data_IF_314413037234
#
_entry.id   IF_314413037234
#
_cell.length_a   1.000
_cell.length_b   1.000
_cell.length_c   1.000
_cell.angle_alpha   90.00
_cell.angle_beta   90.00
_cell.angle_gamma   90.00
#
_symmetry.space_group_name_H-M   'P 1'
#
loop_
_entity.id
_entity.type
_entity.pdbx_description
1 polymer ?
#
# COMPACT_ATOMS: atom_id res chain seq x y z
N UNK A 1 24.54 56.23 -26.98
CA UNK A 1 25.70 55.10 -27.36
C UNK A 1 25.31 53.66 -26.24
N UNK A 2 25.38 52.90 -27.62
CA UNK A 2 25.77 51.48 -26.94
C UNK A 2 24.70 50.95 -26.03
N UNK A 3 24.10 49.73 -27.07
CA UNK A 3 23.08 48.72 -26.73
C UNK A 3 23.42 47.40 -26.48
N UNK A 4 22.23 47.00 -25.64
CA UNK A 4 22.50 44.99 -25.19
C UNK A 4 22.29 44.24 -25.94
N UNK A 5 22.69 42.75 -25.25
CA UNK A 5 22.38 41.52 -26.01
C UNK A 5 23.81 40.59 -25.66
N UNK A 6 23.31 39.73 -24.92
CA UNK A 6 22.15 38.54 -24.32
C UNK A 6 22.50 37.30 -25.93
N UNK A 7 22.87 36.09 -24.94
CA UNK A 7 22.31 34.71 -25.06
C UNK A 7 23.37 33.46 -26.38
N UNK A 8 23.53 32.56 -26.12
CA UNK A 8 23.53 31.18 -27.01
C UNK A 8 25.17 30.33 -26.92
N UNK A 9 24.49 29.05 -25.88
CA UNK A 9 25.15 27.79 -26.04
C UNK A 9 26.73 27.39 -26.27
N UNK A 10 26.84 26.55 -25.08
CA UNK A 10 27.08 24.85 -25.76
C UNK A 10 28.88 24.84 -26.22
N UNK A 11 29.45 24.11 -24.98
CA UNK A 11 30.33 23.29 -25.46
C UNK A 11 30.53 22.18 -24.27
N UNK A 12 30.63 20.77 -24.33
CA UNK A 12 30.40 19.84 -23.97
C UNK A 12 31.70 19.00 -23.71
N UNK A 13 32.39 18.52 -22.39
CA UNK A 13 33.01 17.62 -23.03
C UNK A 13 33.55 17.08 -21.37
N UNK A 14 33.12 15.87 -20.93
CA UNK A 14 33.26 15.11 -19.60
C UNK A 14 33.69 13.66 -20.21
N UNK A 15 34.97 13.41 -19.52
CA UNK A 15 35.11 11.55 -19.87
C UNK A 15 34.16 10.17 -19.39
N UNK A 16 33.98 9.60 -20.50
CA UNK A 16 33.88 8.55 -20.34
C UNK A 16 34.70 7.20 -19.16
N UNK A 17 34.01 6.58 -18.68
CA UNK A 17 34.89 5.69 -17.50
C UNK A 17 34.06 4.40 -17.92
N UNK A 18 35.34 3.25 -18.45
CA UNK A 18 34.30 1.93 -18.52
C UNK A 18 34.45 1.31 -17.64
N UNK A 19 33.36 0.73 -17.26
CA UNK A 19 32.88 -0.70 -15.95
C UNK A 19 31.75 -1.48 -16.56
N UNK A 20 32.94 -2.72 -17.43
CA UNK A 20 32.53 -3.89 -17.69
C UNK A 20 31.89 -4.71 -16.31
N UNK A 21 30.61 -5.07 -16.85
CA UNK A 21 30.11 -6.29 -15.82
C UNK A 21 28.94 -6.79 -16.80
N UNK A 22 29.52 -7.63 -17.44
CA UNK A 22 28.57 -8.58 -18.31
C UNK A 22 28.03 -10.16 -17.24
N UNK A 23 27.00 -10.23 -16.94
CA UNK A 23 26.55 -11.66 -16.09
C UNK A 23 25.10 -11.91 -17.22
N UNK A 24 25.46 -12.97 -17.81
CA UNK A 24 24.22 -13.55 -18.96
C UNK A 24 23.10 -14.49 -18.41
N UNK A 25 22.04 -13.52 -19.14
CA UNK A 25 20.94 -14.16 -18.34
C UNK A 25 20.29 -15.74 -18.97
N UNK A 26 20.30 -16.64 -18.20
CA UNK A 26 19.90 -18.28 -18.66
C UNK A 26 18.73 -18.06 -18.89
N UNK A 27 18.22 -18.71 -20.14
CA UNK A 27 17.23 -19.16 -21.16
C UNK A 27 16.82 -20.59 -20.31
N UNK A 28 15.68 -20.24 -19.78
CA UNK A 28 15.30 -21.33 -19.43
C UNK A 28 14.15 -22.55 -20.53
N UNK A 29 14.49 -23.32 -21.44
CA UNK A 29 14.11 -23.62 -22.22
C UNK A 29 12.53 -24.78 -21.99
N UNK A 30 11.49 -24.48 -22.60
CA UNK A 30 10.42 -24.96 -22.77
C UNK A 30 10.12 -26.00 -23.10
N UNK A 31 9.99 -27.29 -22.35
CA UNK A 31 9.91 -28.73 -22.86
C UNK A 31 8.52 -28.77 -22.76
N UNK A 32 8.36 -29.84 -24.50
CA UNK A 32 6.84 -29.88 -24.61
C UNK A 32 5.88 -30.96 -23.91
N UNK A 33 4.95 -30.47 -23.11
CA UNK A 33 4.47 -31.70 -22.87
C UNK A 33 3.27 -31.85 -23.86
N UNK A 34 3.16 -33.10 -24.62
CA UNK A 34 1.96 -33.90 -25.20
C UNK A 34 0.91 -34.71 -24.46
N UNK A 35 -0.57 -33.46 -24.76
CA UNK A 35 -1.59 -33.97 -25.07
C UNK A 35 -1.84 -35.16 -25.19
N UNK A 36 -2.02 -36.25 -24.16
CA UNK A 36 -3.20 -37.78 -24.05
C UNK A 36 -4.27 -37.59 -23.02
N UNK A 37 -5.12 -37.11 -24.00
CA UNK A 37 -6.63 -37.20 -23.58
C UNK A 37 -7.26 -39.20 -23.07
N UNK A 38 -7.91 -38.68 -22.17
CA UNK A 38 -8.50 -40.06 -21.57
C UNK A 38 -9.88 -39.39 -20.41
N UNK A 39 -10.90 -39.68 -21.23
CA UNK A 39 -12.12 -39.08 -20.54
C UNK A 39 -12.17 -40.02 -19.19
N UNK A 40 -12.39 -38.81 -18.14
CA UNK A 40 -12.77 -39.58 -17.07
C UNK A 40 -14.16 -38.48 -16.16
N UNK A 41 -15.36 -38.83 -16.69
CA UNK A 41 -16.26 -37.90 -16.37
C UNK A 41 -16.86 -38.16 -14.06
N UNK A 42 -16.71 -37.69 -13.60
CA UNK A 42 -17.24 -37.42 -12.32
C UNK A 42 -16.61 -36.30 -11.19
N UNK A 43 -17.31 -35.00 -10.94
CA UNK A 43 -17.30 -34.12 -9.82
C UNK A 43 -16.00 -33.74 -9.41
N UNK A 44 -15.11 -32.68 -9.74
CA UNK A 44 -14.76 -31.71 -8.82
C UNK A 44 -15.17 -31.12 -7.87
N UNK A 45 -15.47 -30.80 -6.96
CA UNK A 45 -15.68 -30.81 -5.85
C UNK A 45 -14.92 -29.05 -5.55
N UNK A 46 -15.72 -28.10 -6.20
CA UNK A 46 -15.06 -26.60 -5.77
C UNK A 46 -15.00 -26.53 -4.43
N UNK A 47 -13.98 -27.24 -3.61
CA UNK A 47 -13.54 -26.91 -2.38
C UNK A 47 -13.26 -25.01 -2.56
N UNK A 48 -13.86 -24.30 -1.57
CA UNK A 48 -13.31 -23.14 -1.67
C UNK A 48 -12.32 -22.97 -0.24
N UNK A 49 -10.86 -23.02 -1.15
CA UNK A 49 -9.91 -23.16 -0.41
C UNK A 49 -9.83 -21.28 0.07
N UNK A 50 -9.58 -22.01 1.23
CA UNK A 50 -9.58 -20.55 2.43
C UNK A 50 -8.98 -19.28 1.71
N UNK A 51 -8.85 -18.34 1.30
CA UNK A 51 -8.27 -17.35 0.53
C UNK A 51 -7.85 -16.62 1.79
N UNK A 52 -6.77 -17.21 2.68
CA UNK A 52 -6.07 -16.28 3.14
C UNK A 52 -5.15 -15.60 2.27
N UNK A 53 -6.09 -14.47 1.90
CA UNK A 53 -5.51 -13.16 1.57
C UNK A 53 -4.41 -13.09 2.16
N UNK A 54 -3.18 -12.85 2.18
CA UNK A 54 -1.95 -12.24 2.24
C UNK A 54 -2.16 -10.92 3.57
N UNK A 55 -2.07 -10.90 4.38
CA UNK A 55 -2.47 -9.60 5.26
C UNK A 55 -1.16 -8.78 4.85
N UNK A 56 -2.02 -7.44 4.38
CA UNK A 56 -0.96 -6.28 3.98
C UNK A 56 -1.02 -5.47 5.03
N UNK A 57 -0.37 -5.05 5.77
CA UNK A 57 -0.15 -4.13 6.69
C UNK A 57 1.34 -3.17 7.11
N UNK A 58 1.70 -3.29 6.25
CA UNK A 58 3.30 -2.52 6.47
C UNK A 58 2.80 -1.12 5.63
N UNK A 59 3.59 0.03 6.15
CA UNK A 59 3.40 1.10 5.26
C UNK A 59 3.83 1.10 3.77
N UNK A 60 5.07 0.48 3.32
CA UNK A 60 5.05 0.07 1.55
C UNK A 60 3.88 -0.34 1.25
N UNK A 61 3.58 -1.80 1.72
CA UNK A 61 2.67 -2.96 0.97
C UNK A 61 1.36 -2.05 1.22
N UNK A 62 0.60 -1.13 1.91
CA UNK A 62 -0.42 -1.03 2.12
C UNK A 62 -0.54 0.42 1.22
N UNK A 63 0.32 1.19 1.26
CA UNK A 63 0.54 2.29 0.64
C UNK A 63 1.02 2.40 -1.47
N UNK A 64 1.43 0.84 -1.49
CA UNK A 64 1.37 0.28 -3.05
C UNK A 64 -0.12 -0.01 -3.21
N UNK A 65 -0.63 -0.95 -2.39
CA UNK A 65 -1.92 -1.42 -2.56
C UNK A 65 -3.34 -0.21 -3.02
N UNK A 66 -3.12 0.87 -2.10
CA UNK A 66 -3.73 2.11 -2.38
C UNK A 66 -3.68 2.80 -3.67
N UNK A 67 -2.30 2.54 -3.98
CA UNK A 67 -1.94 3.20 -5.25
C UNK A 67 -2.82 2.68 -6.28
N UNK A 68 -2.09 0.93 -6.50
CA UNK A 68 -2.91 0.32 -7.46
C UNK A 68 -4.42 0.47 -7.62
N UNK A 69 -4.83 -0.36 -6.88
CA UNK A 69 -5.82 -0.50 -6.30
C UNK A 69 -6.93 0.52 -6.01
N UNK A 70 -6.99 1.63 -5.62
CA UNK A 70 -7.64 3.09 -5.26
C UNK A 70 -8.64 2.30 -4.00
N UNK A 71 -8.55 1.67 -2.96
CA UNK A 71 -8.52 0.98 -1.62
C UNK A 71 -8.08 0.32 -1.11
N UNK A 72 -8.42 -0.28 0.56
CA UNK A 72 -7.77 -0.86 1.16
C UNK A 72 -7.67 -2.33 0.99
N UNK A 73 -6.46 -2.67 1.21
CA UNK A 73 -6.18 -4.66 1.16
C UNK A 73 -7.80 -4.87 2.27
N UNK A 74 -7.80 -6.04 1.76
CA UNK A 74 -9.24 -6.80 2.54
C UNK A 74 -9.41 -7.08 3.69
N UNK A 75 -7.68 -7.36 4.79
CA UNK A 75 -7.39 -7.53 5.83
C UNK A 75 -8.04 -6.52 6.46
N UNK A 76 -8.92 -5.29 6.17
CA UNK A 76 -8.56 -3.83 6.49
C UNK A 76 -10.71 -3.90 7.26
N UNK A 77 -10.54 -3.18 8.02
CA UNK A 77 -12.47 -3.04 8.45
C UNK A 77 -12.21 -1.32 9.38
N UNK A 78 -13.58 -1.06 9.24
CA UNK A 78 -14.14 0.83 9.86
C UNK A 78 -14.00 0.51 11.47
N UNK A 79 -13.90 1.32 12.07
CA UNK A 79 -14.41 1.09 12.99
C UNK A 79 -16.18 0.56 13.88
N UNK A 80 -16.79 0.96 12.38
CA UNK A 80 -17.48 0.88 12.94
C UNK A 80 -18.10 -0.95 12.62
N UNK A 81 -17.38 -1.20 11.80
CA UNK A 81 -17.81 -2.39 11.17
C UNK A 81 -16.99 -3.48 12.46
N UNK A 82 -16.25 -3.13 13.04
CA UNK A 82 -15.46 -3.98 14.16
C UNK A 82 -16.23 -3.83 15.29
N UNK A 83 -16.91 -2.62 15.58
CA UNK A 83 -17.82 -2.77 16.72
C UNK A 83 -18.95 -3.40 16.58
N UNK A 84 -19.18 -3.42 15.18
CA UNK A 84 -20.65 -4.58 15.27
C UNK A 84 -20.34 -5.93 15.38
N UNK A 85 -18.80 -6.09 15.35
CA UNK A 85 -18.33 -7.55 15.58
C UNK A 85 -18.43 -7.58 16.88
N UNK A 86 -18.30 -6.78 17.86
CA UNK A 86 -18.16 -6.72 19.34
C UNK A 86 -16.60 -6.32 19.67
N UNK A 87 -15.95 -5.65 19.02
CA UNK A 87 -14.72 -4.90 19.16
C UNK A 87 -15.02 -3.95 20.35
N UNK A 88 -14.56 -4.26 21.42
CA UNK A 88 -14.39 -2.43 22.28
C UNK A 88 -12.96 -2.32 23.32
N UNK A 89 -12.92 -1.02 21.92
CA UNK A 89 -11.18 -0.59 22.28
C UNK A 89 -10.70 -0.53 23.42
N UNK A 90 -11.34 -0.21 24.34
CA UNK A 90 -10.35 -0.31 26.10
C UNK A 90 -10.59 -1.80 26.56
N UNK A 91 -10.60 -3.44 25.76
CA UNK A 91 -10.22 -4.26 26.03
C UNK A 91 -9.27 -4.90 24.99
N UNK A 92 -9.24 -4.34 24.15
CA UNK A 92 -8.21 -4.66 23.22
C UNK A 92 -8.44 -5.88 22.30
N UNK A 93 -9.77 -6.21 22.34
CA UNK A 93 -10.09 -7.59 21.78
C UNK A 93 -10.24 -7.56 20.10
N UNK A 94 -10.09 -6.90 19.37
CA UNK A 94 -10.21 -6.52 17.80
C UNK A 94 -9.80 -7.97 17.12
N UNK A 95 -8.63 -8.67 17.62
CA UNK A 95 -8.39 -10.08 16.78
C UNK A 95 -8.99 -11.05 17.46
N UNK A 96 -9.87 -10.77 18.52
CA UNK A 96 -10.70 -12.19 19.03
C UNK A 96 -11.32 -12.01 18.10
N UNK A 97 -12.46 -10.96 17.90
CA UNK A 97 -13.59 -10.64 17.67
C UNK A 97 -13.95 -10.16 15.57
N UNK A 98 -12.42 -10.17 15.48
CA UNK A 98 -11.99 -10.16 13.76
C UNK A 98 -10.76 -10.58 13.69
N UNK A 99 -10.24 -11.76 13.77
CA UNK A 99 -9.04 -12.53 13.21
C UNK A 99 -8.49 -11.55 12.37
N UNK A 100 -7.10 -11.51 12.03
CA UNK A 100 -6.47 -10.93 10.94
C UNK A 100 -6.71 -9.58 10.30
N UNK A 101 -7.78 -9.02 10.88
CA UNK A 101 -8.35 -7.16 10.51
C UNK A 101 -7.45 -6.32 11.15
N UNK A 102 -7.08 -5.71 10.55
CA UNK A 102 -6.59 -3.73 11.24
C UNK A 102 -8.24 -3.16 11.15
N UNK A 103 -7.76 -1.92 12.34
CA UNK A 103 -8.74 -0.98 11.78
C UNK A 103 -8.38 0.35 10.33
N UNK A 104 -8.99 0.80 9.90
CA UNK A 104 -9.11 1.65 8.80
C UNK A 104 -9.92 1.94 7.93
N UNK A 105 -9.94 2.76 7.08
CA UNK A 105 -11.31 3.42 6.38
C UNK A 105 -12.26 4.69 6.37
N UNK A 106 -11.88 4.88 7.98
CA UNK A 106 -12.56 6.18 8.91
C UNK A 106 -12.07 7.15 8.12
N UNK A 107 -12.84 8.46 8.25
CA UNK A 107 -12.35 9.58 7.38
C UNK A 107 -11.53 10.08 8.61
N UNK A 108 -10.39 10.56 8.37
CA UNK A 108 -9.50 11.05 8.92
C UNK A 108 -9.82 12.99 8.53
N UNK A 109 -10.16 13.56 9.86
CA UNK A 109 -10.43 15.16 10.11
C UNK A 109 -9.73 16.32 9.76
N UNK A 110 -8.19 16.09 9.71
CA UNK A 110 -7.09 16.69 9.74
C UNK A 110 -7.30 17.94 10.71
N UNK A 111 -7.72 18.12 12.16
CA UNK A 111 -8.41 18.95 12.83
C UNK A 111 -7.00 19.92 12.85
N UNK A 112 -6.02 19.61 13.02
CA UNK A 112 -4.44 19.98 13.52
C UNK A 112 -3.79 21.07 12.31
N UNK A 113 -4.58 20.28 11.08
CA UNK A 113 -4.04 21.51 9.85
C UNK A 113 -2.81 20.72 9.49
N UNK A 114 -2.01 19.33 9.87
CA UNK A 114 -0.76 19.32 9.27
C UNK A 114 -0.49 18.59 7.95
N UNK A 115 -2.15 18.02 7.43
CA UNK A 115 -1.79 17.87 6.16
C UNK A 115 -2.38 18.80 4.81
N UNK A 116 -1.31 18.81 4.11
CA UNK A 116 -2.01 19.45 3.02
C UNK A 116 -3.58 19.90 2.68
N UNK A 117 -4.51 20.55 2.45
CA UNK A 117 -5.71 20.64 2.25
C UNK A 117 -5.86 21.61 0.89
N UNK A 118 -6.93 20.94 0.20
CA UNK A 118 -7.37 21.30 -0.85
C UNK A 118 -8.89 21.39 -1.27
N UNK A 119 -9.17 22.10 -2.52
CA UNK A 119 -10.95 21.99 -2.46
C UNK A 119 -11.50 20.29 -3.11
N UNK A 120 -12.25 19.96 -2.26
CA UNK A 120 -12.70 18.50 -2.60
C UNK A 120 -11.31 17.45 -2.07
N UNK A 121 -10.42 17.65 -1.59
CA UNK A 121 -10.03 16.91 -0.72
C UNK A 121 -9.99 16.45 0.17
N UNK A 122 -10.62 15.07 0.84
CA UNK A 122 -10.91 14.45 1.96
C UNK A 122 -9.69 13.52 2.79
N UNK A 123 -9.17 13.39 3.61
CA UNK A 123 -8.48 12.50 4.59
C UNK A 123 -9.14 11.19 5.13
N UNK A 124 -8.66 10.23 5.01
CA UNK A 124 -8.97 8.66 5.41
C UNK A 124 -7.99 7.86 6.20
N UNK A 125 -7.94 7.54 7.05
CA UNK A 125 -6.50 6.97 8.33
C UNK A 125 -7.30 4.91 7.81
N UNK A 126 -5.60 4.50 8.41
CA UNK A 126 -5.72 3.35 8.36
C UNK A 126 -4.50 2.61 9.42
N UNK A 127 -4.33 1.69 10.18
CA UNK A 127 -3.65 1.18 11.32
C UNK A 127 -2.74 0.43 10.38
N UNK A 128 -1.32 0.89 10.68
CA UNK A 128 0.17 -0.01 10.14
C UNK A 128 0.54 -0.86 11.31
N UNK A 129 1.37 -2.40 10.91
CA UNK A 129 1.90 -2.61 11.88
C UNK A 129 0.75 -3.56 13.22
N UNK A 130 -0.18 -3.31 12.55
CA UNK A 130 -1.34 -3.68 13.94
C UNK A 130 -1.61 -5.82 13.23
N UNK A 131 -1.31 -6.57 14.66
CA UNK A 131 -1.35 -8.01 14.86
C UNK A 131 -2.52 -8.16 15.69
N UNK A 132 -2.23 -8.01 17.07
CA UNK A 132 -3.17 -8.10 18.11
C UNK A 132 -3.43 -7.25 19.06
N UNK A 133 -3.90 -7.13 19.69
CA UNK A 133 -3.87 -6.41 21.62
C UNK A 133 -4.83 -4.91 21.39
N UNK A 134 -3.78 -3.54 21.92
CA UNK A 134 -4.40 -2.69 21.45
C UNK A 134 -3.62 -2.06 20.49
N UNK A 135 -4.68 -1.11 19.76
CA UNK A 135 -3.99 -0.05 18.87
C UNK A 135 -2.87 0.41 18.80
N UNK A 136 -1.63 0.32 17.83
CA UNK A 136 -0.32 1.00 18.34
C UNK A 136 -0.29 2.02 17.92
N UNK A 137 0.83 3.03 17.49
CA UNK A 137 0.97 4.49 17.71
C UNK A 137 1.27 4.31 15.45
N UNK A 138 1.07 3.69 14.77
CA UNK A 138 1.09 3.63 13.70
C UNK A 138 0.08 3.87 12.68
N UNK A 139 0.25 4.73 11.99
CA UNK A 139 -0.98 5.14 10.99
C UNK A 139 -0.72 5.79 9.50
N UNK A 140 -1.08 5.29 8.34
CA UNK A 140 -1.09 5.36 7.49
C UNK A 140 -2.01 6.58 6.68
N UNK A 141 -2.26 7.63 6.29
CA UNK A 141 -3.11 8.30 6.49
C UNK A 141 -3.45 9.16 4.51
N UNK A 142 -4.36 8.61 4.45
CA UNK A 142 -4.55 8.49 2.20
C UNK A 142 -5.63 9.86 2.14
N UNK A 143 -5.11 10.25 0.75
CA UNK A 143 -6.32 11.54 0.56
C UNK A 143 -7.46 10.91 -0.57
N UNK A 144 -8.25 11.44 -1.05
CA UNK A 144 -9.01 10.79 -2.31
C UNK A 144 -8.10 11.56 -3.29
N UNK A 145 -7.32 12.10 -3.80
CA UNK A 145 -6.33 12.13 -4.81
C UNK A 145 -5.03 11.55 -4.63
N UNK A 146 -5.37 10.35 -3.22
CA UNK A 146 -3.48 9.44 -3.55
C UNK A 146 -2.66 10.04 -2.80
N UNK A 147 -2.32 11.30 -2.32
CA UNK A 147 -1.26 11.70 -1.60
C UNK A 147 -2.00 10.40 -0.45
N UNK A 148 -0.24 9.58 0.38
CA UNK A 148 0.17 9.21 1.04
C UNK A 148 1.14 9.39 2.16
N UNK A 149 0.54 9.83 3.54
CA UNK A 149 1.37 10.11 4.84
C UNK A 149 1.24 8.74 5.52
N UNK A 150 2.44 8.66 6.44
CA UNK A 150 2.38 8.20 7.69
C UNK A 150 3.03 8.59 8.92
N UNK A 151 2.64 8.59 10.12
CA UNK A 151 2.84 8.67 11.10
C UNK A 151 3.03 7.52 11.85
N UNK A 152 3.81 7.74 13.25
CA UNK A 152 4.37 6.91 13.43
C UNK A 152 4.26 7.42 15.41
N UNK A 153 3.83 7.67 15.81
CA UNK A 153 3.68 9.41 17.01
C UNK A 153 2.57 9.72 17.55
N UNK A 154 1.00 8.96 17.17
CA UNK A 154 -0.02 9.29 17.33
C UNK A 154 0.04 10.47 16.82
N UNK A 155 0.01 10.85 15.35
CA UNK A 155 -0.20 11.75 14.57
C UNK A 155 0.19 13.22 14.56
N UNK A 156 1.41 13.09 15.58
CA UNK A 156 1.91 14.15 16.10
C UNK A 156 2.93 14.81 14.90
N UNK A 157 3.30 13.99 14.11
CA UNK A 157 4.00 14.06 12.43
C UNK A 157 3.87 13.35 11.91
N UNK A 158 3.94 13.87 10.90
CA UNK A 158 3.44 12.92 9.33
C UNK A 158 4.99 13.09 8.32
N UNK A 159 5.07 12.48 7.89
CA UNK A 159 5.90 12.10 6.36
C UNK A 159 5.26 11.73 5.48
N UNK A 160 5.35 12.64 4.38
CA UNK A 160 4.97 12.25 3.07
C UNK A 160 5.51 10.53 2.33
N UNK A 161 4.81 9.61 1.98
CA UNK A 161 5.72 8.38 1.55
C UNK A 161 5.23 8.03 -0.19
N UNK A 162 3.55 9.00 -0.93
CA UNK A 162 3.75 8.88 -2.05
C UNK A 162 3.14 9.84 -2.21
#
# INVERSE_FOLDING_TARGET
MKKISSVFTMFALIAAILFSGFIPQQAYAETPLTQTATNETATIQLTSDVHTLAVINTFDGVADYLIRYKRLPDNYITKSQASALGWVASKGNLAEVAPGKSIGGDVFSNREGRLPSASGRTWREADINYVSGFRNADRLVYSSDWLIYKTTDHYATFTRIR
#
